data_IF_900868109593
#
_entry.id   IF_900868109593
#
_cell.length_a   1.000
_cell.length_b   1.000
_cell.length_c   1.000
_cell.angle_alpha   90.00
_cell.angle_beta   90.00
_cell.angle_gamma   90.00
#
_symmetry.space_group_name_H-M   'P 1'
#
loop_
_entity.id
_entity.type
_entity.pdbx_description
1 polymer ?
#
# COMPACT_ATOMS: atom_id res chain seq x y z
N UNK A 1 -0.30 -14.76 16.74
CA UNK A 1 0.69 -15.40 16.82
C UNK A 1 2.07 -15.37 16.19
N UNK A 2 2.12 -13.67 15.74
CA UNK A 2 2.47 -13.20 14.25
C UNK A 2 1.97 -14.15 13.35
N UNK A 3 1.62 -15.36 12.78
CA UNK A 3 0.96 -15.71 11.78
C UNK A 3 -0.41 -15.53 11.29
N UNK A 4 -0.65 -14.92 10.31
CA UNK A 4 -1.89 -14.82 9.99
C UNK A 4 -3.14 -14.00 10.63
N UNK A 5 -1.99 -12.90 11.00
CA UNK A 5 -2.61 -11.73 12.01
C UNK A 5 -2.40 -10.60 11.00
N UNK A 6 -3.69 -10.10 11.34
CA UNK A 6 -3.56 -8.70 11.05
C UNK A 6 -4.67 -7.30 11.49
N UNK A 7 -4.29 -6.22 11.20
CA UNK A 7 -4.55 -4.98 12.39
C UNK A 7 -5.79 -4.43 11.36
N UNK A 8 -7.19 -4.34 12.45
CA UNK A 8 -8.29 -3.93 11.43
C UNK A 8 -8.16 -2.07 11.76
N UNK A 9 -8.24 -1.72 10.81
CA UNK A 9 -8.46 -0.07 10.25
C UNK A 9 -9.74 0.29 10.12
N UNK A 10 -10.27 1.22 11.15
CA UNK A 10 -11.68 1.35 11.10
C UNK A 10 -11.79 2.55 9.83
N UNK A 11 -12.91 3.09 10.31
CA UNK A 11 -13.09 3.96 8.57
C UNK A 11 -12.76 5.06 9.13
N UNK A 12 -12.03 5.58 7.76
CA UNK A 12 -11.19 6.84 8.55
C UNK A 12 -11.54 7.74 7.37
N UNK A 13 -11.98 7.79 6.13
CA UNK A 13 -13.16 8.59 5.53
C UNK A 13 -12.59 8.37 3.77
N UNK A 14 -13.32 8.88 3.30
CA UNK A 14 -13.43 9.00 2.00
C UNK A 14 -12.46 10.54 1.23
N UNK A 15 -11.74 9.90 0.42
CA UNK A 15 -10.42 11.01 -0.11
C UNK A 15 -10.63 11.38 -1.89
N UNK A 16 -9.76 12.20 -2.01
CA UNK A 16 -9.67 12.21 -3.71
C UNK A 16 -8.11 12.16 -4.26
N UNK A 17 -7.11 11.95 -2.89
CA UNK A 17 -6.17 11.91 -2.81
C UNK A 17 -5.53 11.04 -1.65
N UNK A 18 -4.39 9.66 -1.61
CA UNK A 18 -3.71 8.88 -0.32
C UNK A 18 -2.40 8.99 -0.42
N UNK A 19 -1.55 8.94 -0.01
CA UNK A 19 -0.70 7.94 0.06
C UNK A 19 -0.40 7.20 1.53
N UNK A 20 0.48 6.01 1.28
CA UNK A 20 0.09 4.96 1.97
C UNK A 20 1.78 4.69 2.22
N UNK A 21 2.42 4.61 3.35
CA UNK A 21 3.80 3.82 3.26
C UNK A 21 4.27 2.75 4.73
N UNK A 22 4.99 2.22 4.21
CA UNK A 22 5.49 0.93 5.38
C UNK A 22 6.96 0.67 4.90
N UNK A 23 7.56 0.20 6.30
CA UNK A 23 8.80 -0.96 5.97
C UNK A 23 8.29 -2.40 6.01
N UNK A 24 8.43 -3.18 5.06
CA UNK A 24 7.88 -4.54 4.74
C UNK A 24 9.20 -5.58 4.85
N UNK A 25 9.06 -6.85 4.96
CA UNK A 25 9.82 -8.14 4.74
C UNK A 25 9.36 -9.15 4.70
N UNK A 26 9.37 -9.71 3.70
CA UNK A 26 8.35 -11.08 3.43
C UNK A 26 9.08 -12.09 4.45
N UNK A 27 8.37 -12.77 4.63
CA UNK A 27 9.34 -14.12 5.29
C UNK A 27 9.15 -15.46 4.18
N UNK A 28 8.54 -15.43 3.71
CA UNK A 28 8.16 -16.97 2.50
C UNK A 28 8.08 -16.21 1.09
N UNK A 29 8.58 -17.06 0.53
CA UNK A 29 9.18 -16.16 -1.38
C UNK A 29 7.44 -16.06 -1.97
N UNK A 30 7.68 -14.89 -2.11
CA UNK A 30 6.21 -14.17 -2.67
C UNK A 30 5.96 -14.12 -4.12
N UNK A 31 6.89 -14.93 -5.14
CA UNK A 31 6.64 -15.67 -6.52
C UNK A 31 5.48 -15.95 -6.51
N UNK A 32 5.37 -17.05 -5.69
CA UNK A 32 3.83 -18.30 -5.83
C UNK A 32 2.40 -17.45 -5.18
N UNK A 33 2.52 -16.65 -4.66
CA UNK A 33 1.59 -15.93 -3.76
C UNK A 33 0.35 -15.24 -5.09
N UNK A 34 -0.79 -15.12 -4.76
CA UNK A 34 -1.29 -13.99 -5.26
C UNK A 34 -2.26 -13.18 -4.51
N UNK A 35 -2.12 -11.97 -4.34
CA UNK A 35 -3.41 -11.21 -3.94
C UNK A 35 -2.79 -10.92 -2.79
N UNK A 36 -1.69 -11.25 -2.04
CA UNK A 36 -1.13 -10.78 -0.55
C UNK A 36 -1.86 -9.49 -0.74
N UNK A 37 -2.06 -9.27 0.58
CA UNK A 37 -2.70 -7.45 1.10
C UNK A 37 -1.52 -6.71 2.32
N UNK A 38 -1.14 -5.90 1.48
CA UNK A 38 -0.46 -4.91 2.33
C UNK A 38 -1.53 -3.89 3.44
N UNK A 39 -2.68 -3.63 2.83
CA UNK A 39 -3.54 -2.75 3.14
C UNK A 39 -5.16 -3.73 2.34
N UNK A 40 -5.84 -3.63 2.53
CA UNK A 40 -7.40 -3.96 2.00
C UNK A 40 -8.23 -3.30 2.82
N UNK A 41 -9.11 -2.36 1.72
CA UNK A 41 -10.40 -2.31 2.42
C UNK A 41 -11.35 -3.42 2.34
N UNK A 42 -12.32 -3.69 3.03
CA UNK A 42 -12.58 -4.94 3.26
C UNK A 42 -14.15 -5.50 2.23
N UNK A 43 -14.60 -4.38 1.91
CA UNK A 43 -15.48 -4.17 0.63
C UNK A 43 -14.92 -3.73 -0.51
N UNK A 44 -15.76 -4.35 -1.76
CA UNK A 44 -15.05 -4.79 -3.12
C UNK A 44 -16.14 -3.20 -4.21
N UNK A 45 -16.46 -2.27 -2.54
CA UNK A 45 -17.23 -1.04 -3.38
C UNK A 45 -16.18 -0.24 -4.02
N UNK A 46 -16.96 0.57 -5.36
CA UNK A 46 -16.62 1.36 -6.05
C UNK A 46 -15.34 2.44 -4.99
N UNK A 47 -14.02 2.63 -5.11
CA UNK A 47 -14.10 3.36 -4.40
C UNK A 47 -12.75 2.93 -3.28
N UNK A 48 -12.89 1.63 -3.03
CA UNK A 48 -12.44 0.23 -1.78
C UNK A 48 -11.06 0.50 -2.39
N UNK A 49 -10.22 1.12 -1.89
CA UNK A 49 -8.45 0.95 -1.86
C UNK A 49 -7.62 -0.45 -1.47
N UNK A 50 -7.23 -1.01 -2.50
CA UNK A 50 -5.92 -2.17 -2.06
C UNK A 50 -4.88 -2.14 -2.34
N UNK A 51 -3.76 -2.22 -1.84
CA UNK A 51 -2.89 -2.27 -1.77
C UNK A 51 -2.23 -3.58 -1.77
N UNK A 52 -2.28 -4.26 -2.90
CA UNK A 52 -1.78 -5.70 -3.38
C UNK A 52 -0.53 -6.05 -3.41
N UNK A 53 -0.27 -7.53 -3.74
CA UNK A 53 1.05 -7.55 -3.87
C UNK A 53 0.86 -8.72 -4.29
N UNK A 54 1.47 -9.16 -6.00
CA UNK A 54 0.84 -10.01 -6.38
C UNK A 54 2.26 -11.07 -7.25
N UNK A 55 2.47 -11.57 -7.06
CA UNK A 55 3.25 -12.67 -7.32
C UNK A 55 5.03 -12.01 -7.00
N UNK A 56 4.42 -11.16 -5.60
CA UNK A 56 5.62 -10.65 -4.82
C UNK A 56 5.69 -9.23 -5.95
N UNK A 57 4.70 -8.69 -6.71
CA UNK A 57 4.91 -7.52 -7.50
C UNK A 57 3.91 -6.20 -6.63
N UNK A 58 4.45 -5.77 -6.51
CA UNK A 58 3.45 -4.11 -6.12
C UNK A 58 2.47 -4.02 -7.19
N UNK A 59 1.17 -3.59 -6.81
CA UNK A 59 -0.02 -4.04 -7.81
C UNK A 59 -1.20 -3.07 -7.16
N UNK A 60 -1.34 -2.02 -6.21
CA UNK A 60 -1.89 -1.20 -5.97
C UNK A 60 -3.52 -1.04 -6.88
N UNK A 61 -5.01 -1.48 -6.34
CA UNK A 61 -5.95 -0.95 -7.45
C UNK A 61 -6.99 -0.22 -6.11
N UNK A 62 -7.45 0.53 -7.38
CA UNK A 62 -8.80 0.94 -6.34
C UNK A 62 -9.60 0.72 -7.45
N UNK A 63 -10.98 -0.08 -6.19
CA UNK A 63 -11.88 -0.97 -7.15
C UNK A 63 -12.98 0.64 -7.94
N UNK A 64 -13.15 0.13 -9.13
CA UNK A 64 -14.19 1.40 -10.24
C UNK A 64 -13.20 2.20 -10.81
N UNK A 65 -12.18 2.19 -10.44
CA UNK A 65 -11.13 3.72 -10.89
C UNK A 65 -10.05 2.58 -11.86
N UNK A 66 -10.16 3.03 -13.43
CA UNK A 66 -9.20 2.43 -14.44
C UNK A 66 -7.58 2.34 -14.38
N UNK A 67 -7.59 3.11 -13.80
CA UNK A 67 -5.76 3.35 -13.42
C UNK A 67 -5.04 2.57 -12.54
N UNK A 68 -4.15 2.10 -12.98
CA UNK A 68 -3.46 0.96 -11.55
C UNK A 68 -2.04 1.27 -11.97
N UNK A 69 -0.71 1.63 -11.02
CA UNK A 69 0.84 1.20 -11.27
C UNK A 69 0.87 0.44 -10.75
N UNK A 70 2.06 -0.70 -11.79
CA UNK A 70 2.68 -2.02 -11.02
C UNK A 70 3.82 -2.19 -10.78
N UNK A 71 4.70 -2.06 -9.62
CA UNK A 71 5.82 -2.27 -10.03
C UNK A 71 6.68 -3.58 -10.05
N UNK A 72 6.50 -4.01 -11.24
CA UNK A 72 7.46 -5.86 -11.83
C UNK A 72 8.51 -6.34 -11.08
N UNK A 73 9.06 -5.56 -10.09
CA UNK A 73 10.47 -5.97 -9.15
C UNK A 73 9.64 -6.71 -7.90
N UNK A 74 10.03 -8.56 -7.96
CA UNK A 74 9.42 -8.91 -6.83
C UNK A 74 10.33 -8.28 -5.94
N UNK A 75 9.73 -8.35 -4.30
CA UNK A 75 9.93 -7.92 -3.16
C UNK A 75 11.16 -9.11 -2.92
N UNK A 76 12.13 -8.83 -2.71
CA UNK A 76 13.38 -9.47 -1.80
C UNK A 76 12.85 -10.37 -0.50
N UNK A 77 13.12 -12.12 -0.63
CA UNK A 77 12.83 -12.52 0.36
C UNK A 77 13.73 -12.15 1.65
N UNK A 78 13.09 -12.25 3.13
CA UNK A 78 13.98 -12.10 4.24
C UNK A 78 14.93 -10.92 4.31
N UNK A 79 14.49 -9.54 3.56
CA UNK A 79 15.03 -8.22 3.02
C UNK A 79 13.87 -6.98 3.58
N UNK A 80 14.58 -6.63 4.40
CA UNK A 80 13.42 -5.16 4.46
C UNK A 80 13.62 -4.34 3.42
N UNK A 81 12.50 -3.46 3.03
CA UNK A 81 11.96 -3.19 1.68
C UNK A 81 11.05 -1.57 2.34
N UNK A 82 11.48 -0.78 2.16
CA UNK A 82 10.84 0.56 2.42
C UNK A 82 9.47 0.67 1.04
N UNK A 83 8.15 0.58 1.77
CA UNK A 83 7.67 0.82 0.13
C UNK A 83 6.25 1.49 0.71
N UNK A 84 5.89 2.21 -0.81
CA UNK A 84 5.38 3.96 -0.55
C UNK A 84 4.09 3.45 -1.76
N UNK A 85 2.77 3.84 -1.55
CA UNK A 85 1.57 4.26 -2.35
C UNK A 85 1.19 5.74 -2.51
N UNK A 86 1.51 6.50 -3.85
CA UNK A 86 1.22 7.53 -3.69
C UNK A 86 -0.42 7.85 -4.24
N UNK A 87 -1.26 8.14 -4.30
CA UNK A 87 -2.64 8.29 -5.31
C UNK A 87 -2.80 9.49 -5.44
N UNK A 88 -2.71 10.26 -6.30
CA UNK A 88 -3.39 11.60 -6.26
C UNK A 88 -4.28 12.17 -7.35
N UNK A 89 -4.64 13.13 -7.41
CA UNK A 89 -5.26 13.41 -8.88
C UNK A 89 -5.37 13.41 -10.34
N UNK A 90 -3.54 13.46 -10.29
CA UNK A 90 -3.03 13.31 -11.66
C UNK A 90 -2.09 11.99 -11.84
N UNK A 91 -1.92 11.44 -10.75
CA UNK A 91 -1.37 10.22 -11.02
C UNK A 91 -1.23 9.27 -9.80
N UNK A 92 -1.09 7.49 -10.37
CA UNK A 92 -0.84 6.24 -8.66
C UNK A 92 0.73 6.54 -9.00
N UNK A 93 1.73 6.58 -8.10
CA UNK A 93 3.16 6.08 -8.09
C UNK A 93 3.61 5.33 -7.12
N UNK A 94 4.16 4.08 -7.19
CA UNK A 94 4.91 3.17 -6.26
C UNK A 94 6.56 3.26 -5.90
N UNK A 95 6.73 3.79 -4.58
CA UNK A 95 8.23 3.55 -4.28
C UNK A 95 8.87 2.86 -3.63
N UNK A 96 9.76 2.44 -3.89
CA UNK A 96 10.67 1.38 -3.10
C UNK A 96 12.20 1.96 -2.61
N UNK A 97 12.19 1.83 -1.27
CA UNK A 97 13.62 2.27 -1.23
C UNK A 97 13.98 4.10 -1.17
N UNK A 98 12.85 4.63 -1.14
CA UNK A 98 12.59 6.01 -1.29
C UNK A 98 12.67 6.37 -2.93
N UNK A 99 12.75 5.50 -3.87
CA UNK A 99 12.91 5.68 -5.21
C UNK A 99 11.80 5.60 -6.30
N UNK A 100 11.42 6.23 -7.04
CA UNK A 100 10.22 6.04 -7.67
C UNK A 100 10.10 4.82 -8.94
N UNK A 101 9.69 3.53 -8.25
CA UNK A 101 9.42 2.33 -8.80
C UNK A 101 8.54 2.31 -9.94
N UNK A 102 7.23 2.90 -9.82
CA UNK A 102 6.52 2.71 -10.86
C UNK A 102 5.64 3.78 -10.76
N UNK A 103 5.31 4.39 -12.37
CA UNK A 103 4.00 5.12 -12.28
C UNK A 103 3.17 5.42 -12.96
N UNK A 104 1.93 5.77 -13.22
CA UNK A 104 0.74 5.91 -14.64
C UNK A 104 -0.15 7.03 -14.23
N UNK A 105 -0.40 7.40 -15.22
CA UNK A 105 -1.56 8.63 -15.18
C UNK A 105 -2.64 8.49 -14.40
N UNK A 106 -3.25 9.02 -13.52
CA UNK A 106 -5.13 8.92 -13.08
C UNK A 106 -5.75 9.98 -14.52
N UNK A 107 -6.12 8.74 -15.45
CA UNK A 107 -6.80 9.14 -15.99
C UNK A 107 -8.62 9.06 -15.33
N UNK A 108 -8.74 8.15 -14.56
CA UNK A 108 -10.32 8.01 -13.65
C UNK A 108 -9.91 8.47 -12.75
N UNK A 109 -9.69 9.65 -12.38
CA UNK A 109 -10.03 10.59 -10.77
C UNK A 109 -11.19 10.09 -10.05
N UNK A 110 -11.70 9.63 -9.12
CA UNK A 110 -12.68 8.97 -7.94
C UNK A 110 -12.67 9.68 -6.75
N UNK A 111 -13.48 9.26 -5.96
CA UNK A 111 -13.58 8.93 -4.35
C UNK A 111 -12.79 7.40 -4.30
N UNK A 112 -11.79 7.96 -3.44
CA UNK A 112 -10.74 6.64 -2.94
C UNK A 112 -11.58 6.51 -1.39
N UNK A 113 -11.71 5.35 -1.06
CA UNK A 113 -12.52 4.79 0.61
C UNK A 113 -11.34 4.06 0.87
N UNK A 114 -10.87 4.81 2.59
CA UNK A 114 -9.90 4.24 3.17
C UNK A 114 -10.47 3.91 5.06
N UNK A 115 -9.95 3.16 5.14
CA UNK A 115 -10.69 2.49 6.30
C UNK A 115 -11.67 1.24 5.98
N UNK A 116 -12.11 0.58 6.86
CA UNK A 116 -13.67 -0.56 7.02
C UNK A 116 -12.28 -1.48 6.38
N UNK A 117 -11.33 -2.09 7.10
CA UNK A 117 -10.43 -2.68 6.43
C UNK A 117 -8.99 -3.11 7.10
N UNK A 118 -8.06 -3.78 6.90
CA UNK A 118 -7.00 -4.48 7.12
C UNK A 118 -5.73 -4.16 6.83
N UNK A 119 -5.12 -3.77 7.72
CA UNK A 119 -2.94 -4.04 7.10
C UNK A 119 -2.69 -5.65 7.61
N UNK A 120 -2.22 -5.83 6.19
CA UNK A 120 -1.44 -7.46 6.27
C UNK A 120 -2.35 -8.28 5.78
N UNK A 121 -3.91 -7.94 5.46
CA UNK A 121 -4.90 -9.39 5.49
C UNK A 121 -5.65 -8.38 4.26
N UNK A 122 -6.80 -8.98 3.93
CA UNK A 122 -8.53 -9.00 3.52
C UNK A 122 -9.37 -9.54 4.49
N UNK A 123 -10.10 -8.80 4.34
CA UNK A 123 -11.49 -9.86 5.28
C UNK A 123 -12.57 -9.63 4.33
N UNK A 124 -12.61 -10.86 4.36
CA UNK A 124 -14.55 -11.31 3.54
C UNK A 124 -15.18 -11.72 4.73
N UNK A 125 -16.52 -10.90 5.03
CA UNK A 125 -17.71 -11.24 5.81
C UNK A 125 -16.87 -11.98 7.01
N UNK A 126 -15.68 -11.08 7.90
CA UNK A 126 -15.37 -11.22 9.36
C UNK A 126 -14.27 -12.00 9.36
N UNK A 127 -13.85 -13.10 7.81
CA UNK A 127 -12.77 -14.17 7.73
C UNK A 127 -12.15 -13.14 7.13
N UNK A 128 -10.46 -13.41 7.70
CA UNK A 128 -9.45 -12.79 7.40
C UNK A 128 -8.94 -13.83 6.09
N UNK A 129 -8.07 -13.61 5.29
CA UNK A 129 -7.75 -14.06 3.94
C UNK A 129 -6.60 -12.78 3.29
N UNK A 130 -6.03 -14.20 2.41
CA UNK A 130 -4.82 -13.02 1.63
C UNK A 130 -3.81 -12.41 2.58
N UNK A 131 -3.17 -13.22 3.40
CA UNK A 131 -2.47 -12.81 4.27
C UNK A 131 -1.09 -12.13 3.50
N UNK A 132 -0.55 -11.42 4.03
CA UNK A 132 0.71 -10.96 3.65
C UNK A 132 1.97 -11.49 4.70
N UNK A 133 2.90 -12.09 4.29
CA UNK A 133 3.19 -13.46 4.81
C UNK A 133 4.99 -12.88 5.21
N UNK A 134 4.79 -12.11 6.50
CA UNK A 134 6.16 -11.20 6.65
C UNK A 134 6.10 -10.09 7.65
N UNK A 135 6.84 -9.48 8.19
CA UNK A 135 6.85 -8.54 8.99
C UNK A 135 6.76 -6.75 8.48
N UNK A 136 5.87 -6.13 9.27
CA UNK A 136 5.20 -5.10 8.74
C UNK A 136 5.77 -3.95 9.59
N UNK A 137 6.43 -2.78 9.66
CA UNK A 137 6.88 -1.78 10.46
C UNK A 137 6.57 -0.68 9.90
N UNK A 138 6.45 0.56 11.07
CA UNK A 138 6.30 1.76 10.46
C UNK A 138 4.73 2.08 9.52
N UNK A 139 4.24 1.48 9.40
CA UNK A 139 3.08 1.67 8.30
C UNK A 139 2.13 3.39 8.81
N UNK A 140 2.06 4.13 7.59
CA UNK A 140 2.09 5.17 7.85
C UNK A 140 0.44 5.49 6.61
N UNK A 141 -0.91 6.19 7.29
CA UNK A 141 -1.68 6.46 5.90
C UNK A 141 -1.34 7.88 6.28
N UNK A 142 -2.17 8.76 4.52
CA UNK A 142 -1.97 10.11 4.48
C UNK A 142 -3.08 10.56 3.53
N UNK A 143 -4.14 11.24 4.18
CA UNK A 143 -5.20 12.00 3.37
C UNK A 143 -4.64 12.85 1.92
N UNK A 144 -3.72 12.66 1.60
CA UNK A 144 -3.05 13.40 0.70
C UNK A 144 -1.83 12.70 -0.34
N UNK A 145 -1.51 13.30 -1.21
CA UNK A 145 -0.14 12.66 -2.66
C UNK A 145 0.93 13.19 -1.51
N UNK A 146 1.93 12.46 -0.52
CA UNK A 146 3.41 12.92 -0.42
C UNK A 146 4.23 12.75 -1.74
N UNK A 147 4.99 14.22 -1.15
CA UNK A 147 5.93 14.49 -2.24
C UNK A 147 7.73 13.52 -2.21
N UNK A 148 7.78 13.24 -3.52
CA UNK A 148 9.41 12.55 -3.78
C UNK A 148 10.34 12.78 -1.90
N UNK A 149 10.15 14.15 -1.45
CA UNK A 149 11.44 14.62 -0.46
C UNK A 149 10.78 13.39 0.63
N UNK A 150 9.16 14.03 1.00
CA UNK A 150 8.59 13.16 2.15
C UNK A 150 8.65 11.55 2.01
N UNK A 151 9.10 10.78 0.71
CA UNK A 151 8.53 9.50 1.19
C UNK A 151 10.46 9.14 0.94
N UNK A 152 11.48 9.81 0.52
CA UNK A 152 12.62 9.85 0.74
C UNK A 152 12.97 9.81 2.06
N UNK A 153 12.62 10.32 3.05
CA UNK A 153 12.77 10.65 4.34
C UNK A 153 12.26 9.43 4.73
N UNK A 154 10.72 8.83 4.51
CA UNK A 154 10.38 7.75 5.34
C UNK A 154 11.37 6.05 5.36
N UNK A 155 11.71 6.77 3.62
CA UNK A 155 12.97 5.11 3.78
C UNK A 155 13.54 5.86 3.98
N UNK A 156 14.21 6.81 5.16
CA UNK A 156 16.01 6.79 5.94
C UNK A 156 16.75 6.94 4.77
N UNK A 157 16.36 7.70 3.43
CA UNK A 157 17.30 8.33 2.29
C UNK A 157 17.76 9.67 2.54
N UNK A 158 16.79 10.77 3.44
CA UNK A 158 17.34 12.08 3.64
C UNK A 158 17.09 11.93 5.23
N UNK A 159 18.53 12.81 6.01
CA UNK A 159 18.30 13.41 7.07
C UNK A 159 16.42 13.46 7.24
N UNK A 160 16.46 13.87 9.07
CA UNK A 160 15.00 14.33 9.40
C UNK A 160 14.54 15.66 8.91
N UNK A 161 13.50 16.13 8.06
CA UNK A 161 13.15 17.35 7.96
C UNK A 161 12.26 17.77 9.17
N UNK A 162 12.12 18.86 9.50
CA UNK A 162 10.94 19.30 10.23
C UNK A 162 10.07 18.79 9.96
N UNK A 163 9.12 17.76 10.15
CA UNK A 163 7.59 17.80 10.14
C UNK A 163 6.74 18.86 9.82
N UNK A 164 5.68 18.66 8.78
CA UNK A 164 4.50 19.44 8.93
C UNK A 164 3.88 19.18 9.94
N UNK A 165 3.98 18.22 10.93
CA UNK A 165 3.07 18.12 11.85
C UNK A 165 3.64 17.87 13.37
#
# INVERSE_FOLDING_TARGET
DGVEDAVEVPSIGDYNEVSMAAWIKPAVDPTPTQFDQLYAHSAWAAGSLHWTINFGQMAPSTQGLGATATDPTVLALNQWTHVALVQSQEKIAIYRDGSLAAETANSDTGTIIVGDGHIGAWSNADVLERFFSGLIDEFRIYDRALSWAEIAWLAGVTEPFDKPF
#
